data_IF_516699589331
#
_entry.id   IF_516699589331
#
_cell.length_a   1.000
_cell.length_b   1.000
_cell.length_c   1.000
_cell.angle_alpha   90.00
_cell.angle_beta   90.00
_cell.angle_gamma   90.00
#
_symmetry.space_group_name_H-M   'P 1'
#
loop_
_entity.id
_entity.type
_entity.pdbx_description
1 polymer ?
#
# COMPACT_ATOMS: atom_id res chain seq x y z
N UNK A 1 19.52 24.73 12.08
CA UNK A 1 19.07 23.34 12.44
C UNK A 1 17.53 22.81 12.78
N UNK A 2 16.86 23.06 13.67
CA UNK A 2 15.71 22.75 13.79
C UNK A 2 14.76 23.15 12.03
N UNK A 3 15.28 24.09 11.17
CA UNK A 3 14.50 24.24 10.15
C UNK A 3 14.78 22.64 9.28
N UNK A 4 15.96 22.40 9.34
CA UNK A 4 16.53 21.63 8.35
C UNK A 4 16.35 20.31 8.70
N UNK A 5 15.76 19.88 10.47
CA UNK A 5 15.57 18.55 10.86
C UNK A 5 14.20 18.64 10.60
N UNK A 6 12.97 19.78 10.08
CA UNK A 6 12.00 19.45 9.66
C UNK A 6 12.07 18.82 8.22
N UNK A 7 12.53 19.59 7.48
CA UNK A 7 12.63 19.25 6.57
C UNK A 7 13.51 17.88 5.63
N UNK A 8 14.03 17.19 6.85
CA UNK A 8 14.36 16.30 7.25
C UNK A 8 13.86 14.89 7.33
N UNK A 9 13.13 15.62 8.24
CA UNK A 9 11.27 14.28 8.17
C UNK A 9 10.89 14.78 7.59
N UNK A 10 10.51 15.21 6.18
CA UNK A 10 9.67 15.91 4.86
C UNK A 10 10.30 14.93 4.52
N UNK A 11 11.45 14.17 4.06
CA UNK A 11 12.28 13.41 3.05
C UNK A 11 13.20 14.19 1.98
N UNK A 12 13.46 15.67 2.70
CA UNK A 12 14.55 16.32 2.05
C UNK A 12 15.75 16.31 2.66
N UNK A 13 16.60 16.50 2.16
CA UNK A 13 18.29 16.60 2.58
C UNK A 13 18.84 18.15 2.50
N UNK A 14 19.45 18.24 3.31
CA UNK A 14 20.09 19.76 3.34
C UNK A 14 21.91 19.25 3.77
N UNK A 15 22.52 20.23 3.99
CA UNK A 15 23.87 20.45 4.41
C UNK A 15 24.27 19.86 5.42
N UNK A 16 23.44 19.88 6.41
CA UNK A 16 23.73 18.75 7.60
C UNK A 16 23.12 17.23 7.29
N UNK A 17 22.19 17.23 6.58
CA UNK A 17 21.97 15.33 6.65
C UNK A 17 21.81 14.85 5.38
N UNK A 18 22.79 13.57 5.33
CA UNK A 18 22.53 13.21 4.04
C UNK A 18 22.35 11.69 4.13
N UNK A 19 21.49 11.86 2.81
CA UNK A 19 20.95 10.56 2.06
C UNK A 19 22.09 9.66 1.75
N UNK A 20 21.66 8.74 2.38
CA UNK A 20 22.73 7.39 1.79
C UNK A 20 21.23 6.29 1.56
N UNK A 21 22.35 5.20 1.14
CA UNK A 21 21.18 3.82 0.60
C UNK A 21 20.21 3.47 1.77
N UNK A 22 21.41 3.21 2.81
CA UNK A 22 20.29 2.49 3.88
C UNK A 22 19.49 3.24 4.90
N UNK A 23 19.81 4.60 4.81
CA UNK A 23 19.01 5.91 6.04
C UNK A 23 19.27 7.58 5.63
N UNK A 24 18.50 8.02 6.23
CA UNK A 24 19.27 9.42 6.46
C UNK A 24 20.49 9.86 7.70
N UNK A 25 21.45 10.34 7.09
CA UNK A 25 22.62 9.98 8.33
C UNK A 25 23.12 11.95 8.76
N UNK A 26 23.60 11.60 9.70
CA UNK A 26 24.21 13.49 10.02
C UNK A 26 25.65 13.49 9.30
N UNK A 27 26.04 14.39 8.50
CA UNK A 27 27.34 14.72 8.29
C UNK A 27 28.61 14.66 9.43
N UNK A 28 29.36 14.12 8.80
CA UNK A 28 30.76 13.82 10.25
C UNK A 28 31.44 14.74 10.43
N UNK A 29 31.47 15.98 9.25
CA UNK A 29 31.65 17.43 10.19
C UNK A 29 31.16 18.33 10.75
N UNK A 30 29.83 17.89 11.16
CA UNK A 30 28.50 18.30 12.08
C UNK A 30 29.54 18.80 13.48
N UNK A 31 30.43 19.11 14.16
CA UNK A 31 31.47 19.30 15.15
C UNK A 31 30.40 19.86 16.21
N UNK A 32 29.21 20.56 15.79
CA UNK A 32 28.44 21.44 16.72
C UNK A 32 27.61 20.61 17.70
N UNK A 33 27.51 19.07 17.16
CA UNK A 33 26.83 18.38 18.24
C UNK A 33 27.32 17.16 18.64
N UNK A 34 26.84 17.27 20.16
CA UNK A 34 27.54 16.05 21.07
C UNK A 34 26.70 14.66 20.30
N UNK A 35 27.83 13.59 20.72
CA UNK A 35 27.29 12.00 20.27
C UNK A 35 26.15 11.94 20.64
N UNK A 36 25.48 12.28 22.22
CA UNK A 36 24.05 11.95 22.25
C UNK A 36 22.97 12.79 21.63
N UNK A 37 23.35 13.70 21.49
CA UNK A 37 22.14 14.41 20.49
C UNK A 37 22.24 13.91 19.17
N UNK A 38 23.77 13.19 18.64
CA UNK A 38 23.49 12.44 17.00
C UNK A 38 22.69 11.47 17.14
N UNK A 39 22.53 10.61 18.08
CA UNK A 39 22.02 9.12 18.59
C UNK A 39 20.25 9.85 18.32
N UNK A 40 20.11 10.71 18.71
CA UNK A 40 18.22 11.27 19.35
C UNK A 40 18.09 11.57 17.79
N UNK A 41 18.98 12.19 16.86
CA UNK A 41 18.73 12.60 15.83
C UNK A 41 18.48 11.88 14.66
N UNK A 42 19.19 10.61 14.76
CA UNK A 42 19.13 10.12 13.91
C UNK A 42 18.29 8.32 14.35
N UNK A 43 17.17 8.64 15.47
CA UNK A 43 16.16 8.01 15.61
C UNK A 43 15.09 9.13 15.03
N UNK A 44 15.14 10.05 14.99
CA UNK A 44 13.94 11.15 14.08
C UNK A 44 14.15 10.81 12.72
N UNK A 45 15.34 11.05 12.13
CA UNK A 45 16.28 10.72 10.60
C UNK A 45 15.51 9.16 9.92
N UNK A 46 15.32 8.09 11.04
CA UNK A 46 15.06 6.73 10.68
C UNK A 46 13.36 7.21 9.67
N UNK A 47 12.54 8.12 10.65
CA UNK A 47 11.53 8.71 9.95
C UNK A 47 11.38 9.49 8.62
N UNK A 48 12.12 10.23 8.61
CA UNK A 48 12.49 11.19 7.61
C UNK A 48 12.48 9.98 6.34
N UNK A 49 13.51 9.29 6.46
CA UNK A 49 13.93 8.40 5.70
C UNK A 49 12.65 7.00 5.27
N UNK A 50 12.45 6.81 6.08
CA UNK A 50 11.09 5.94 5.96
C UNK A 50 9.81 6.28 5.14
N UNK A 51 9.18 7.94 5.66
CA UNK A 51 8.70 9.10 5.00
C UNK A 51 8.95 9.09 3.35
N UNK A 52 10.14 9.35 3.14
CA UNK A 52 10.62 9.59 1.80
C UNK A 52 10.60 8.03 0.73
N UNK A 53 10.71 6.76 1.53
CA UNK A 53 10.44 5.58 1.16
C UNK A 53 9.23 5.20 0.59
N UNK A 54 8.38 5.63 1.85
CA UNK A 54 7.05 5.33 1.25
C UNK A 54 6.36 6.45 0.25
N UNK A 55 6.99 7.57 0.19
CA UNK A 55 6.71 8.98 -0.67
C UNK A 55 7.04 8.26 -2.06
N UNK A 56 8.26 7.77 -2.81
CA UNK A 56 8.63 7.31 -3.52
C UNK A 56 7.72 5.92 -4.06
N UNK A 57 7.34 5.44 -3.04
CA UNK A 57 6.24 4.61 -3.48
C UNK A 57 4.77 4.72 -3.80
N UNK A 58 4.41 5.52 -3.34
CA UNK A 58 3.21 6.47 -3.81
C UNK A 58 3.17 6.76 -4.99
N UNK A 59 4.46 7.31 -4.96
CA UNK A 59 4.69 8.27 -6.41
C UNK A 59 4.99 7.18 -7.74
N UNK A 60 5.20 5.85 -7.44
CA UNK A 60 5.68 4.79 -8.24
C UNK A 60 4.25 3.81 -8.68
N UNK A 61 3.33 4.21 -7.56
CA UNK A 61 2.33 3.12 -7.37
C UNK A 61 1.52 3.20 -9.10
N UNK A 62 0.86 4.47 -9.32
CA UNK A 62 0.24 4.36 -10.57
C UNK A 62 1.01 3.66 -12.25
N UNK A 63 2.48 3.66 -11.88
CA UNK A 63 2.97 2.89 -12.70
C UNK A 63 2.77 1.31 -12.74
N UNK A 64 2.59 0.84 -11.70
CA UNK A 64 2.42 -0.69 -11.49
C UNK A 64 0.91 -1.31 -11.78
N UNK A 65 1.27 -2.28 -12.32
CA UNK A 65 0.08 -3.32 -13.00
C UNK A 65 -0.97 -3.94 -12.30
N UNK A 66 -1.49 -3.00 -10.75
CA UNK A 66 -2.41 -3.75 -9.90
C UNK A 66 -3.04 -2.55 -9.56
N UNK A 67 -4.61 -2.35 -9.21
CA UNK A 67 -5.66 -2.17 -9.23
C UNK A 67 -5.51 -1.92 -7.04
N UNK A 68 -5.47 -3.05 -6.71
CA UNK A 68 -4.95 -3.49 -5.25
C UNK A 68 -4.20 -2.67 -4.70
N UNK A 69 -2.58 -2.20 -5.40
CA UNK A 69 -1.60 -1.62 -4.56
C UNK A 69 -1.97 -0.51 -5.22
N UNK A 70 -2.67 0.29 -6.59
CA UNK A 70 -3.03 1.55 -6.58
C UNK A 70 -3.97 2.16 -5.20
N UNK A 71 -4.87 1.50 -4.96
CA UNK A 71 -5.70 1.63 -3.42
C UNK A 71 -5.19 0.93 -1.92
N UNK A 72 -4.14 0.59 -2.07
CA UNK A 72 -3.08 0.74 -0.86
C UNK A 72 -2.54 1.70 -0.99
N UNK A 73 -1.48 2.24 -2.00
CA UNK A 73 -0.92 3.67 -2.08
C UNK A 73 -1.51 4.80 -2.10
N UNK A 74 -2.94 4.51 -2.75
CA UNK A 74 -3.79 5.92 -1.68
C UNK A 74 -4.41 6.25 -0.04
N UNK A 75 -4.31 4.56 0.03
CA UNK A 75 -4.15 4.89 2.02
C UNK A 75 -3.10 4.81 2.55
N UNK A 76 -1.72 5.34 2.06
CA UNK A 76 -0.53 4.90 2.02
C UNK A 76 -0.39 6.38 2.36
N UNK A 77 -0.86 7.16 1.03
CA UNK A 77 -0.85 8.76 0.89
C UNK A 77 -1.51 9.27 2.23
N UNK A 78 -2.33 9.11 2.33
CA UNK A 78 -3.82 9.70 3.45
C UNK A 78 -2.59 9.65 4.97
N UNK A 79 -2.14 8.12 5.07
CA UNK A 79 -1.01 8.19 6.39
C UNK A 79 -0.22 9.47 6.11
N UNK A 80 0.23 9.49 5.02
CA UNK A 80 1.73 10.40 4.85
C UNK A 80 1.34 11.92 5.20
N UNK A 81 0.05 11.88 5.13
CA UNK A 81 -0.53 13.45 4.84
C UNK A 81 -1.00 13.91 6.21
N UNK A 82 -1.54 12.93 7.67
CA UNK A 82 -1.38 12.80 8.31
C UNK A 82 -0.12 13.28 9.38
N UNK A 83 1.11 12.21 8.69
CA UNK A 83 2.16 12.94 9.07
C UNK A 83 3.21 14.47 8.95
N UNK A 84 2.56 14.78 7.54
CA UNK A 84 2.50 15.85 6.89
C UNK A 84 2.20 17.13 8.27
N UNK A 85 1.13 17.26 8.26
CA UNK A 85 0.39 17.76 9.26
C UNK A 85 0.99 18.04 10.67
N UNK A 86 1.00 17.08 11.05
CA UNK A 86 1.48 16.79 12.50
C UNK A 86 2.99 17.16 12.52
N UNK A 87 4.16 17.52 11.14
CA UNK A 87 5.40 18.14 11.36
C UNK A 87 5.26 19.90 10.98
N UNK A 88 3.81 19.62 10.20
CA UNK A 88 3.35 21.18 10.07
C UNK A 88 3.62 22.09 11.62
N UNK A 89 2.19 21.51 12.43
CA UNK A 89 2.05 21.64 13.34
C UNK A 89 3.02 21.95 14.37
N UNK A 90 3.98 20.77 14.48
CA UNK A 90 5.28 21.16 15.27
C UNK A 90 6.34 21.89 14.86
N UNK A 91 6.38 22.25 13.51
CA UNK A 91 6.79 23.60 13.23
C UNK A 91 6.45 25.01 13.50
N UNK A 92 4.83 24.81 13.57
CA UNK A 92 4.28 26.00 13.97
C UNK A 92 4.23 26.11 15.27
N UNK A 93 4.59 25.43 16.28
CA UNK A 93 4.24 25.08 17.67
C UNK A 93 6.01 25.95 17.68
N UNK A 94 7.12 25.21 17.42
CA UNK A 94 8.65 25.71 17.57
C UNK A 94 8.53 27.12 17.19
N UNK A 95 8.29 27.89 16.35
CA UNK A 95 8.40 28.84 15.72
C UNK A 95 7.17 30.03 17.05
N UNK A 96 6.17 29.28 17.27
CA UNK A 96 5.39 30.52 17.94
C UNK A 96 6.32 30.52 19.61
N UNK A 97 6.82 29.00 20.04
CA UNK A 97 7.92 29.18 20.84
C UNK A 97 8.76 30.01 21.28
N UNK A 98 9.00 31.37 21.99
CA UNK A 98 10.01 32.18 22.24
C UNK A 98 10.75 31.30 22.77
N UNK A 99 11.22 30.03 23.17
CA UNK A 99 11.98 29.56 23.72
C UNK A 99 12.49 28.17 22.95
N UNK A 100 13.81 27.57 23.13
CA UNK A 100 14.57 26.23 22.47
C UNK A 100 13.63 25.02 22.89
N UNK A 101 12.80 24.54 21.89
CA UNK A 101 11.74 23.97 21.66
C UNK A 101 12.93 22.57 21.88
N UNK A 102 12.32 21.40 22.87
CA UNK A 102 13.75 20.24 23.54
C UNK A 102 13.45 19.10 22.29
N UNK A 103 14.16 18.49 21.89
CA UNK A 103 14.20 17.30 20.76
C UNK A 103 13.58 15.94 21.60
N UNK A 104 13.47 16.06 22.59
CA UNK A 104 12.57 14.94 23.83
C UNK A 104 10.98 15.31 23.48
N UNK A 105 10.78 16.67 23.38
CA UNK A 105 9.29 16.87 23.03
C UNK A 105 9.27 16.45 21.58
N UNK A 106 9.94 16.56 20.54
CA UNK A 106 9.74 16.57 19.02
C UNK A 106 9.14 14.91 19.31
N UNK A 107 10.09 13.91 19.93
CA UNK A 107 10.15 12.60 19.82
C UNK A 107 8.59 12.21 20.30
N UNK A 108 8.31 12.76 21.49
CA UNK A 108 7.06 12.34 22.33
C UNK A 108 5.73 12.50 21.30
N UNK A 109 5.77 13.83 20.76
CA UNK A 109 4.94 13.55 20.02
C UNK A 109 4.62 12.82 18.44
N UNK A 110 6.13 13.02 18.03
CA UNK A 110 5.87 12.02 16.89
C UNK A 110 6.12 10.13 17.13
N UNK A 111 6.26 9.51 18.52
CA UNK A 111 5.97 8.37 19.05
C UNK A 111 5.04 7.28 17.98
N UNK A 112 3.99 8.26 17.93
CA UNK A 112 3.05 7.30 17.04
C UNK A 112 3.18 6.64 15.63
N UNK A 113 3.91 7.65 15.30
CA UNK A 113 4.54 7.75 13.97
C UNK A 113 6.08 6.26 13.79
N UNK A 114 6.36 6.90 15.50
CA UNK A 114 7.81 5.76 15.13
C UNK A 114 7.49 4.37 15.02
N UNK A 115 6.50 4.21 15.71
CA UNK A 115 5.84 2.81 15.33
C UNK A 115 4.83 2.32 14.18
N UNK A 116 4.52 3.37 13.51
CA UNK A 116 4.20 2.94 12.30
C UNK A 116 4.32 3.13 11.29
N UNK A 117 5.35 3.56 10.85
CA UNK A 117 6.47 3.90 9.69
C UNK A 117 6.90 2.72 9.33
N UNK A 118 7.23 2.85 10.39
CA UNK A 118 8.65 1.47 10.14
C UNK A 118 8.03 -0.49 9.30
N UNK A 119 6.71 -0.47 10.50
CA UNK A 119 6.33 -1.57 9.85
C UNK A 119 5.46 -1.43 8.41
N UNK A 120 4.55 0.11 8.05
CA UNK A 120 4.35 -0.25 6.69
C UNK A 120 5.18 -0.31 5.76
N UNK A 121 6.53 0.76 5.64
CA UNK A 121 7.80 0.37 4.90
C UNK A 121 8.31 -0.95 5.36
N UNK A 122 8.40 -1.80 6.08
CA UNK A 122 8.02 -3.40 5.84
C UNK A 122 7.10 -4.10 4.92
N UNK A 123 6.10 -3.52 5.14
CA UNK A 123 4.74 -4.32 3.94
C UNK A 123 5.28 -3.64 2.75
N UNK A 124 5.46 -2.60 2.31
CA UNK A 124 6.02 -2.05 0.98
C UNK A 124 7.13 -2.67 0.34
N UNK A 125 8.28 -2.92 1.31
CA UNK A 125 9.03 -3.58 0.95
C UNK A 125 9.14 -4.96 0.27
N UNK A 126 7.85 -5.93 1.17
CA UNK A 126 7.46 -6.78 0.33
C UNK A 126 6.75 -6.93 -0.39
N UNK A 127 5.77 -5.81 -0.57
CA UNK A 127 4.59 -5.38 -1.73
C UNK A 127 5.91 -5.87 -3.04
N UNK A 128 6.62 -4.93 -3.25
CA UNK A 128 7.26 -4.23 -4.37
C UNK A 128 9.52 -5.21 -3.82
N UNK A 129 8.97 -6.65 -4.33
CA UNK A 129 10.36 -7.45 -5.03
C UNK A 129 10.97 -6.73 -6.00
N UNK A 130 11.91 -6.07 -5.83
CA UNK A 130 12.72 -5.76 -6.79
C UNK A 130 13.62 -6.30 -7.26
N UNK A 131 13.47 -7.74 -8.07
CA UNK A 131 14.05 -8.42 -8.97
C UNK A 131 14.34 -7.71 -10.24
N UNK A 132 15.95 -7.26 -9.56
CA UNK A 132 17.04 -6.35 -10.47
C UNK A 132 17.74 -7.26 -11.59
N UNK A 133 16.57 -8.02 -11.68
CA UNK A 133 17.01 -9.09 -12.90
C UNK A 133 17.08 -9.02 -14.78
N UNK A 134 15.68 -8.67 -14.54
CA UNK A 134 14.74 -8.21 -15.92
C UNK A 134 13.69 -6.98 -15.28
N UNK A 135 13.64 -6.65 -16.60
CA UNK A 135 12.99 -5.13 -16.85
C UNK A 135 11.18 -4.88 -16.37
N UNK A 136 10.79 -6.35 -15.66
CA UNK A 136 9.66 -6.40 -14.91
C UNK A 136 9.74 -5.92 -13.83
N UNK A 137 9.16 -5.33 -12.98
CA UNK A 137 8.31 -5.01 -11.56
C UNK A 137 7.56 -5.99 -11.35
N UNK A 138 7.91 -6.94 -10.75
CA UNK A 138 7.18 -8.32 -10.06
C UNK A 138 6.14 -7.87 -9.17
N UNK A 139 5.24 -7.34 -8.78
CA UNK A 139 4.76 -6.25 -7.80
C UNK A 139 3.84 -7.89 -7.16
N UNK A 140 3.62 -7.96 -6.12
CA UNK A 140 2.72 -8.54 -5.11
C UNK A 140 0.78 -8.40 -5.86
N UNK A 141 0.09 -9.09 -6.68
CA UNK A 141 -1.04 -9.33 -7.14
C UNK A 141 -2.12 -9.52 -6.58
N UNK A 142 -3.59 -8.64 -6.51
CA UNK A 142 -4.58 -9.38 -5.75
C UNK A 142 -4.35 -9.75 -4.50
N UNK A 143 -5.24 -11.02 -4.46
CA UNK A 143 -5.46 -12.26 -2.96
C UNK A 143 -4.17 -12.05 -2.32
N UNK A 144 -2.71 -12.35 -2.58
CA UNK A 144 -1.35 -12.80 -2.20
C UNK A 144 -1.08 -11.25 -1.54
N UNK A 145 -1.88 -9.87 -2.09
CA UNK A 145 -1.56 -8.73 -1.19
C UNK A 145 -2.42 -8.63 -0.21
N UNK A 146 -3.48 -8.86 -0.55
CA UNK A 146 -4.50 -8.71 0.83
C UNK A 146 -4.60 -9.73 1.97
N UNK A 147 -3.83 -10.79 1.60
CA UNK A 147 -3.28 -11.75 2.41
C UNK A 147 -1.94 -11.46 3.77
N UNK A 148 -0.96 -10.64 2.72
CA UNK A 148 -0.29 -10.01 3.20
C UNK A 148 -0.32 -9.19 4.26
N UNK A 149 -1.27 -7.80 3.72
CA UNK A 149 -1.72 -6.74 4.58
C UNK A 149 -2.74 -7.78 6.21
N UNK A 150 -3.51 -8.63 5.68
CA UNK A 150 -4.45 -9.16 6.88
C UNK A 150 -3.47 -9.81 7.58
N UNK A 151 -2.72 -10.62 7.52
CA UNK A 151 -1.37 -11.22 8.29
C UNK A 151 -0.43 -9.93 9.17
N UNK A 152 -0.98 -8.58 8.39
CA UNK A 152 -0.21 -7.80 9.50
C UNK A 152 -1.19 -6.73 10.56
N UNK A 153 -2.16 -7.02 10.14
CA UNK A 153 -3.30 -6.63 11.26
C UNK A 153 -3.14 -7.22 12.55
N UNK A 154 -2.90 -8.70 12.59
CA UNK A 154 -2.69 -9.41 13.68
C UNK A 154 -1.68 -9.36 14.70
N UNK A 155 -0.87 -8.11 13.91
CA UNK A 155 0.11 -7.81 15.56
C UNK A 155 -0.39 -7.32 16.47
N UNK A 156 0.55 -7.10 17.80
CA UNK A 156 -0.06 -7.25 19.14
C UNK A 156 0.22 -5.77 19.32
N UNK A 157 0.45 -4.90 18.41
CA UNK A 157 0.74 -3.34 18.55
C UNK A 157 -0.57 -2.48 18.28
N UNK A 158 -1.47 -1.89 18.99
CA UNK A 158 -2.71 -1.62 18.88
C UNK A 158 -2.81 -0.51 17.63
N UNK A 159 -1.68 0.71 17.26
CA UNK A 159 -1.49 1.67 16.77
C UNK A 159 -1.32 1.27 15.62
N UNK A 160 -0.42 -0.39 15.43
CA UNK A 160 0.03 -0.61 14.41
C UNK A 160 -1.12 -1.65 13.45
N UNK A 161 -2.00 -1.99 14.39
CA UNK A 161 -3.18 -2.74 13.89
C UNK A 161 -4.11 -2.06 13.47
N UNK A 162 -4.55 -0.74 14.03
CA UNK A 162 -5.52 0.17 13.57
C UNK A 162 -4.67 0.67 11.98
N UNK A 163 -3.23 1.05 12.18
CA UNK A 163 -3.01 1.84 10.96
C UNK A 163 -3.07 0.53 9.85
N UNK A 164 -2.99 -0.86 9.78
CA UNK A 164 -2.93 -1.91 8.52
C UNK A 164 -4.40 -2.03 8.56
N UNK A 165 -5.18 -2.29 9.50
CA UNK A 165 -7.06 -2.31 9.38
C UNK A 165 -7.57 -0.85 8.24
N UNK A 166 -6.72 0.38 8.34
CA UNK A 166 -7.27 1.70 7.48
C UNK A 166 -6.59 0.95 5.99
N UNK A 167 -5.70 0.35 5.87
CA UNK A 167 -5.13 0.33 4.80
C UNK A 167 -5.95 -1.36 4.48
N UNK A 168 -5.83 -1.90 4.72
CA UNK A 168 -6.70 -3.17 4.08
C UNK A 168 -8.13 -2.87 3.77
N UNK A 169 -8.97 -1.89 4.67
CA UNK A 169 -10.21 -1.26 4.24
C UNK A 169 -10.33 -0.50 2.67
N UNK A 170 -9.23 0.48 2.54
CA UNK A 170 -8.88 0.80 1.27
C UNK A 170 -8.79 -0.21 0.28
N UNK A 171 -8.28 -1.13 0.34
CA UNK A 171 -8.12 -1.93 -0.58
C UNK A 171 -9.69 -2.91 -0.67
N UNK A 172 -10.42 -3.12 0.48
CA UNK A 172 -11.41 -3.92 0.05
C UNK A 172 -12.36 -3.24 -0.58
N UNK A 173 -12.32 -1.93 -0.20
CA UNK A 173 -13.64 -1.00 -1.34
C UNK A 173 -13.02 -1.50 -2.81
N UNK A 174 -12.20 -1.62 -2.99
CA UNK A 174 -12.03 -2.29 -4.51
C UNK A 174 -12.58 -3.59 -4.38
N UNK A 175 -12.24 -4.43 -4.06
CA UNK A 175 -12.56 -5.92 -4.08
C UNK A 175 -14.11 -5.71 -3.79
N UNK A 176 -14.62 -4.94 -3.31
CA UNK A 176 -16.67 -4.72 -2.63
C UNK A 176 -16.97 -4.27 -4.45
N UNK A 177 -16.34 -3.30 -4.74
CA UNK A 177 -16.87 -2.27 -5.78
C UNK A 177 -16.59 -3.75 -7.15
N UNK A 178 -15.70 -4.34 -7.02
CA UNK A 178 -15.68 -5.66 -7.96
C UNK A 178 -16.94 -6.63 -8.08
N UNK A 179 -16.57 -7.28 -6.88
CA UNK A 179 -17.79 -7.96 -6.67
C UNK A 179 -19.52 -6.99 -6.71
N UNK A 180 -19.48 -6.07 -6.32
CA UNK A 180 -20.74 -5.49 -6.92
C UNK A 180 -21.17 -5.53 -7.94
N UNK A 181 -20.06 -4.87 -8.68
CA UNK A 181 -20.08 -5.18 -10.06
C UNK A 181 -20.45 -6.32 -10.90
N UNK A 182 -19.82 -7.43 -10.37
CA UNK A 182 -20.21 -8.79 -10.85
C UNK A 182 -21.47 -8.87 -10.43
N UNK A 183 -22.40 -8.80 -9.17
CA UNK A 183 -23.39 -9.39 -8.93
C UNK A 183 -24.60 -8.35 -9.36
N UNK A 184 -24.52 -7.24 -9.67
CA UNK A 184 -25.73 -7.02 -10.15
C UNK A 184 -25.61 -6.50 -11.46
N UNK A 185 -24.42 -6.64 -12.31
CA UNK A 185 -24.22 -5.81 -13.85
C UNK A 185 -24.24 -7.83 -14.51
N UNK A 186 -23.61 -8.39 -13.93
CA UNK A 186 -22.71 -9.81 -14.43
C UNK A 186 -21.61 -9.52 -15.64
N UNK A 187 -20.85 -8.01 -15.18
CA UNK A 187 -19.76 -7.44 -15.60
C UNK A 187 -18.45 -7.53 -15.01
N UNK A 188 -17.65 -7.46 -15.70
CA UNK A 188 -16.28 -7.94 -14.94
C UNK A 188 -15.20 -6.84 -15.32
N UNK A 189 -14.88 -5.52 -14.34
CA UNK A 189 -14.37 -4.53 -14.61
C UNK A 189 -12.87 -5.05 -13.94
N UNK A 190 -11.79 -5.49 -14.75
CA UNK A 190 -10.60 -5.97 -14.46
C UNK A 190 -9.21 -6.15 -15.15
N UNK A 191 -8.82 -4.84 -14.96
CA UNK A 191 -7.71 -4.27 -16.09
C UNK A 191 -6.19 -5.45 -15.73
N UNK A 192 -6.31 -5.85 -14.39
CA UNK A 192 -4.78 -7.00 -14.17
C UNK A 192 -5.14 -8.25 -13.57
N UNK A 193 -6.28 -8.69 -13.97
CA UNK A 193 -6.63 -9.58 -13.94
C UNK A 193 -6.39 -10.49 -12.92
N UNK A 194 -6.86 -9.57 -11.61
CA UNK A 194 -6.48 -9.60 -10.20
C UNK A 194 -7.71 -10.30 -9.72
N UNK A 195 -8.82 -9.96 -9.96
CA UNK A 195 -10.07 -10.45 -9.35
C UNK A 195 -10.04 -12.35 -9.31
N UNK A 196 -11.17 -12.74 -8.42
CA UNK A 196 -11.11 -14.44 -8.15
C UNK A 196 -12.19 -14.62 -9.09
N UNK A 197 -12.63 -13.92 -10.31
CA UNK A 197 -13.71 -14.13 -11.50
C UNK A 197 -13.17 -14.13 -12.57
N UNK A 198 -12.68 -14.72 -13.21
CA UNK A 198 -11.84 -14.62 -14.43
C UNK A 198 -12.99 -15.19 -16.07
N UNK A 199 -12.76 -14.35 -16.92
CA UNK A 199 -13.46 -14.73 -18.37
C UNK A 199 -12.26 -15.43 -19.18
N UNK A 200 -12.74 -16.90 -19.40
CA UNK A 200 -12.06 -17.44 -20.15
C UNK A 200 -12.43 -17.01 -21.57
N UNK A 201 -11.61 -15.94 -22.17
CA UNK A 201 -11.69 -15.85 -23.54
C UNK A 201 -11.42 -16.54 -24.46
N UNK A 202 -12.79 -17.61 -24.75
CA UNK A 202 -13.20 -18.88 -25.85
C UNK A 202 -12.36 -18.35 -27.11
N UNK A 203 -11.28 -18.32 -27.24
CA UNK A 203 -10.58 -18.53 -28.86
C UNK A 203 -8.94 -19.26 -29.17
N UNK A 204 -9.97 -20.53 -29.28
CA UNK A 204 -8.51 -21.12 -29.60
C UNK A 204 -9.41 -21.96 -30.12
N UNK A 205 -9.68 -21.50 -31.74
CA UNK A 205 -10.10 -22.62 -33.22
C UNK A 205 -11.04 -22.72 -32.91
N UNK A 206 -12.20 -22.50 -34.05
CA UNK A 206 -12.68 -22.84 -35.42
C UNK A 206 -14.22 -22.52 -35.81
N UNK A 207 -13.78 -21.79 -37.03
CA UNK A 207 -15.01 -21.24 -37.88
C UNK A 207 -15.92 -22.72 -38.50
N UNK A 208 -16.99 -21.57 -38.79
CA UNK A 208 -18.17 -22.56 -38.84
C UNK A 208 -18.68 -22.77 -38.19
N UNK A 209 -20.19 -22.10 -38.16
CA UNK A 209 -21.11 -22.15 -39.01
C UNK A 209 -22.43 -21.32 -38.32
N UNK A 210 -22.96 -20.29 -38.82
CA UNK A 210 -23.82 -18.69 -38.63
C UNK A 210 -25.27 -19.50 -38.29
N UNK A 211 -25.89 -20.37 -38.14
CA UNK A 211 -27.35 -21.20 -37.73
C UNK A 211 -27.65 -21.61 -37.00
N UNK A 212 -27.37 -21.92 -35.44
CA UNK A 212 -27.68 -22.31 -34.48
C UNK A 212 -26.68 -21.68 -33.22
N UNK A 213 -27.67 -20.51 -32.70
CA UNK A 213 -26.60 -19.21 -32.39
C UNK A 213 -27.88 -19.10 -30.80
N UNK A 214 -28.88 -19.32 -30.69
CA UNK A 214 -29.52 -18.89 -29.30
C UNK A 214 -29.55 -19.83 -27.94
N UNK A 215 -29.71 -21.05 -28.59
CA UNK A 215 -29.22 -21.66 -27.19
C UNK A 215 -28.07 -22.57 -27.09
N UNK A 216 -26.85 -22.28 -27.68
CA UNK A 216 -25.53 -22.59 -27.28
C UNK A 216 -25.02 -21.22 -26.46
N UNK A 217 -25.34 -20.05 -26.81
CA UNK A 217 -24.74 -18.84 -26.19
C UNK A 217 -25.04 -19.28 -24.85
N UNK A 218 -25.99 -19.53 -24.25
CA UNK A 218 -26.60 -19.36 -22.71
C UNK A 218 -25.22 -20.43 -22.33
N UNK A 219 -25.38 -21.84 -22.91
CA UNK A 219 -24.17 -22.48 -22.67
C UNK A 219 -23.02 -22.58 -22.67
N UNK A 220 -22.75 -21.43 -23.61
CA UNK A 220 -21.65 -21.15 -24.03
C UNK A 220 -21.09 -19.37 -22.69
N UNK A 221 -22.09 -18.91 -22.27
CA UNK A 221 -21.79 -18.23 -21.31
C UNK A 221 -21.33 -18.65 -20.08
N UNK A 222 -22.29 -19.98 -20.13
CA UNK A 222 -21.97 -20.41 -18.44
C UNK A 222 -20.45 -21.18 -18.10
N UNK A 223 -20.01 -21.54 -19.04
CA UNK A 223 -18.66 -21.98 -19.40
C UNK A 223 -17.19 -20.85 -19.65
N UNK A 224 -18.22 -19.48 -20.01
CA UNK A 224 -16.77 -18.67 -20.05
C UNK A 224 -16.58 -18.15 -18.63
N UNK A 225 -17.05 -18.33 -17.74
CA UNK A 225 -16.37 -17.88 -16.30
C UNK A 225 -15.99 -19.03 -15.57
N UNK A 226 -14.45 -18.96 -15.07
CA UNK A 226 -14.00 -19.82 -14.09
C UNK A 226 -13.68 -19.36 -12.36
N UNK A 227 -13.50 -19.75 -11.62
CA UNK A 227 -13.10 -19.03 -10.16
C UNK A 227 -12.05 -19.54 -10.19
N UNK A 228 -10.54 -18.46 -9.85
CA UNK A 228 -9.91 -18.98 -9.73
C UNK A 228 -9.15 -18.34 -7.78
N UNK A 229 -9.03 -20.00 -7.12
CA UNK A 229 -8.73 -20.07 -6.16
C UNK A 229 -8.14 -19.56 -5.34
N UNK A 230 -6.36 -19.15 -6.09
CA UNK A 230 -5.44 -18.87 -5.59
C UNK A 230 -5.56 -17.17 -5.81
N UNK A 231 -6.82 -16.40 -6.70
CA UNK A 231 -6.90 -15.49 -6.04
C UNK A 231 -8.12 -15.25 -5.50
N UNK A 232 -8.34 -15.80 -4.35
CA UNK A 232 -9.42 -15.44 -3.18
C UNK A 232 -8.53 -15.23 -2.02
N UNK A 233 -8.96 -14.74 -1.32
CA UNK A 233 -7.79 -14.33 0.22
C UNK A 233 -8.48 -15.02 1.30
N UNK A 234 -7.95 -16.38 1.35
CA UNK A 234 -8.61 -17.54 2.04
C UNK A 234 -8.18 -17.60 3.43
N UNK A 235 -7.83 -16.47 3.66
CA UNK A 235 -7.10 -16.27 5.21
C UNK A 235 -8.26 -16.11 5.93
N UNK A 236 -9.20 -15.33 5.58
CA UNK A 236 -10.66 -14.09 5.91
C UNK A 236 -11.74 -14.75 5.21
N UNK A 237 -11.62 -15.07 3.65
CA UNK A 237 -12.84 -14.91 3.02
C UNK A 237 -12.96 -16.74 2.68
N UNK A 238 -13.78 -17.02 3.51
CA UNK A 238 -14.24 -18.68 2.98
C UNK A 238 -14.81 -18.37 1.52
N UNK A 239 -14.48 -19.89 0.99
CA UNK A 239 -14.37 -19.76 0.38
C UNK A 239 -16.43 -20.39 -0.41
N UNK A 240 -17.17 -20.39 0.81
CA UNK A 240 -18.81 -20.28 0.55
C UNK A 240 -19.19 -18.55 0.17
N UNK A 241 -18.36 -18.35 0.26
CA UNK A 241 -18.68 -17.09 0.05
C UNK A 241 -18.66 -16.52 -1.45
N UNK A 242 -17.36 -16.96 -1.78
CA UNK A 242 -16.96 -16.79 -3.16
C UNK A 242 -17.51 -17.85 -4.37
N UNK A 243 -17.84 -18.78 -3.79
CA UNK A 243 -18.68 -19.32 -4.42
C UNK A 243 -20.24 -18.82 -4.78
N UNK A 244 -20.92 -18.41 -3.37
CA UNK A 244 -21.61 -17.80 -3.58
C UNK A 244 -22.08 -16.37 -4.62
N UNK A 245 -21.09 -15.83 -4.89
CA UNK A 245 -20.99 -14.26 -5.41
C UNK A 245 -20.98 -14.67 -7.19
N UNK A 246 -19.89 -15.75 -6.98
CA UNK A 246 -20.04 -16.50 -8.09
C UNK A 246 -21.18 -17.11 -8.68
N UNK A 247 -22.23 -17.51 -8.30
CA UNK A 247 -23.40 -17.99 -8.75
C UNK A 247 -24.35 -17.06 -9.09
N UNK A 248 -24.07 -15.57 -8.05
CA UNK A 248 -25.05 -15.23 -8.00
C UNK A 248 -25.12 -13.83 -9.65
N UNK A 249 -23.59 -13.94 -9.71
CA UNK A 249 -23.06 -13.34 -10.88
C UNK A 249 -23.55 -13.54 -12.24
N UNK A 250 -23.51 -14.84 -12.04
CA UNK A 250 -23.84 -16.13 -13.61
C UNK A 250 -25.05 -15.94 -13.08
N UNK A 251 -25.99 -15.84 -12.56
CA UNK A 251 -27.77 -15.87 -12.51
C UNK A 251 -27.84 -14.89 -12.99
N UNK A 252 -27.71 -13.70 -13.51
CA UNK A 252 -28.00 -12.39 -14.06
C UNK A 252 -27.73 -12.08 -15.65
#
# INVERSE_FOLDING_TARGET
MHHELFLALLGHTGDVVERRVDGFFINKEASFLSQAQKSVLERLLRLGFAFSTLEQFVRQAPKLPSVYLHALAQGVEQLLHRYADAIVELEAKTLRASAVFPISNLMFELEEFMEVLPEVCGLVRRLITDTRQEHHVTCVKGAKLLSLVYQRTSSGFPRVRKCMEELLYSCHRVLLKQMMTWMVYGEIVDPHKEFFIKKMDGNAGVGTDKLMQDKTAAVMWHQQFAMDLEAVPLDYFPTSIAESVFVIGKAV
#
